data_IF_293343231688
#
_entry.id   IF_293343231688
#
_cell.length_a   1.000
_cell.length_b   1.000
_cell.length_c   1.000
_cell.angle_alpha   90.00
_cell.angle_beta   90.00
_cell.angle_gamma   90.00
#
_symmetry.space_group_name_H-M   'P 1'
#
loop_
_entity.id
_entity.type
_entity.pdbx_description
1 polymer ?
#
# COMPACT_ATOMS: atom_id res chain seq x y z
N UNK A 1 -13.71 6.36 1.44
CA UNK A 1 -13.01 5.84 2.52
C UNK A 1 -11.81 5.45 2.17
N UNK A 2 -10.69 5.80 2.12
CA UNK A 2 -9.97 5.22 1.50
C UNK A 2 -9.15 4.09 1.99
N UNK A 3 -8.91 2.52 1.23
CA UNK A 3 -8.81 1.19 2.18
C UNK A 3 -7.54 0.85 1.65
N UNK A 4 -6.21 0.86 2.62
CA UNK A 4 -5.10 0.56 2.03
C UNK A 4 -4.93 -1.13 2.70
N UNK A 5 -4.56 -1.99 2.16
CA UNK A 5 -3.83 -3.34 2.29
C UNK A 5 -2.50 -3.55 2.00
N UNK A 6 -1.74 -3.95 2.58
CA UNK A 6 -0.83 -4.88 2.39
C UNK A 6 -0.47 -6.21 3.21
N UNK A 7 0.00 -7.04 2.16
CA UNK A 7 0.45 -8.53 2.53
C UNK A 7 1.98 -8.88 1.91
N UNK A 8 2.47 -9.41 2.60
CA UNK A 8 3.26 -9.96 2.59
C UNK A 8 3.85 -11.51 2.59
N UNK A 9 3.98 -12.26 1.40
CA UNK A 9 3.77 -14.08 1.64
C UNK A 9 5.03 -13.85 1.84
N UNK A 10 5.85 -14.68 2.44
CA UNK A 10 7.54 -15.14 2.72
C UNK A 10 8.00 -16.20 2.14
N UNK A 11 6.57 -17.35 1.80
CA UNK A 11 6.96 -18.60 1.26
C UNK A 11 7.74 -18.43 -0.04
N UNK A 12 6.64 -17.13 -0.78
CA UNK A 12 6.61 -16.72 -2.54
C UNK A 12 7.68 -15.83 -2.45
N UNK A 13 7.84 -15.04 -1.23
CA UNK A 13 8.93 -13.82 -1.99
C UNK A 13 7.75 -12.72 -2.46
N UNK A 14 6.52 -13.02 -2.19
CA UNK A 14 5.42 -11.71 -2.78
C UNK A 14 4.81 -10.61 -1.73
N UNK A 15 4.91 -9.39 -2.33
CA UNK A 15 4.44 -8.39 -2.07
C UNK A 15 3.11 -7.66 -2.52
N UNK A 16 2.27 -7.47 -1.90
CA UNK A 16 1.15 -6.65 -2.57
C UNK A 16 0.77 -5.65 -2.04
N UNK A 17 1.06 -4.27 -2.40
CA UNK A 17 -0.47 -3.42 -2.03
C UNK A 17 -1.63 -2.81 -3.00
N UNK A 18 -2.24 -2.56 -1.75
CA UNK A 18 -3.74 -2.12 -2.71
C UNK A 18 -4.10 -1.14 -2.06
N UNK A 19 -3.98 -0.25 -2.74
CA UNK A 19 -4.96 1.25 -2.06
C UNK A 19 -6.08 1.84 -3.02
N UNK A 20 -6.96 1.93 -2.43
CA UNK A 20 -8.39 2.42 -2.98
C UNK A 20 -9.07 3.00 -2.72
N UNK A 21 -10.43 3.52 -3.23
CA UNK A 21 -11.00 4.67 -2.55
C UNK A 21 -10.89 6.40 -2.93
N UNK A 22 -11.98 6.93 -2.39
CA UNK A 22 -11.39 8.28 -1.89
C UNK A 22 -11.94 9.23 -0.83
N UNK A 23 -11.20 9.97 0.18
CA UNK A 23 -11.48 10.41 1.34
C UNK A 23 -12.48 10.81 1.42
N UNK A 24 -13.02 11.89 0.39
CA UNK A 24 -13.97 12.72 0.46
C UNK A 24 -14.02 13.99 1.07
N UNK A 25 -12.90 14.27 2.16
CA UNK A 25 -12.62 15.09 2.94
C UNK A 25 -13.09 16.28 2.03
N UNK A 26 -12.75 16.83 0.88
CA UNK A 26 -12.72 17.79 0.00
C UNK A 26 -12.82 17.45 -1.57
N UNK A 27 -12.83 18.60 -2.15
CA UNK A 27 -12.60 18.28 -3.62
C UNK A 27 -11.76 17.74 -4.28
N UNK A 28 -11.87 17.49 -5.24
CA UNK A 28 -10.94 16.40 -6.10
C UNK A 28 -9.69 18.21 -6.51
N UNK A 29 -8.40 17.41 -5.79
CA UNK A 29 -7.52 18.14 -5.99
C UNK A 29 -6.93 19.36 -4.95
N UNK A 30 -7.92 19.08 -3.91
CA UNK A 30 -7.51 19.77 -2.51
C UNK A 30 -7.80 18.70 -1.22
N UNK A 31 -7.51 17.34 -1.62
CA UNK A 31 -8.36 16.38 -0.40
C UNK A 31 -6.61 16.66 -0.12
N UNK A 32 -5.96 16.65 1.05
CA UNK A 32 -4.75 16.13 1.64
C UNK A 32 -4.60 14.87 1.88
N UNK A 33 -5.84 14.49 2.49
CA UNK A 33 -5.80 12.91 2.45
C UNK A 33 -5.65 11.93 1.94
N UNK A 34 -5.96 12.59 0.51
CA UNK A 34 -6.18 11.19 -0.73
C UNK A 34 -5.03 11.67 -1.37
N UNK A 35 -4.17 12.79 -1.39
CA UNK A 35 -2.44 13.52 -1.23
C UNK A 35 -1.66 12.85 -0.41
N UNK A 36 -1.86 12.46 0.64
CA UNK A 36 -1.26 11.30 1.57
C UNK A 36 -1.06 10.31 1.06
N UNK A 37 -2.16 9.44 0.78
CA UNK A 37 -2.45 8.44 0.37
C UNK A 37 -1.65 7.95 -0.61
N UNK A 38 -1.77 9.09 -1.79
CA UNK A 38 -0.85 8.45 -3.26
C UNK A 38 0.13 8.72 -3.27
N UNK A 39 1.03 9.65 -2.32
CA UNK A 39 3.00 9.60 -2.64
C UNK A 39 2.77 8.57 -1.72
N UNK A 40 2.00 7.90 -0.86
CA UNK A 40 2.70 6.91 -0.03
C UNK A 40 3.01 5.75 -1.10
N UNK A 41 1.60 5.55 -1.79
CA UNK A 41 1.90 4.46 -2.50
C UNK A 41 2.73 4.69 -3.96
N UNK A 42 2.79 5.63 -4.59
CA UNK A 42 3.80 6.02 -5.37
C UNK A 42 5.23 5.42 -4.45
N UNK A 43 5.43 6.14 -3.00
CA UNK A 43 6.49 6.01 -2.77
C UNK A 43 6.94 4.90 -2.25
N UNK A 44 5.97 3.34 -1.98
CA UNK A 44 6.21 2.24 -1.81
C UNK A 44 7.05 1.72 -3.68
N UNK A 45 5.99 1.89 -4.75
CA UNK A 45 6.25 1.57 -5.82
C UNK A 45 7.68 2.09 -6.99
N UNK A 46 7.88 2.79 -6.20
CA UNK A 46 9.66 3.76 -6.50
C UNK A 46 10.39 3.06 -5.24
N UNK A 47 10.07 2.28 -4.31
CA UNK A 47 11.30 2.08 -3.47
C UNK A 47 11.08 0.38 -4.14
N UNK A 48 10.16 -0.30 -4.90
CA UNK A 48 10.39 -1.86 -5.16
C UNK A 48 11.41 -1.40 -6.52
N UNK A 49 10.75 -0.55 -7.31
CA UNK A 49 11.21 -0.44 -8.69
C UNK A 49 13.20 -0.26 -8.89
N UNK A 50 13.35 0.62 -7.49
CA UNK A 50 14.90 0.73 -7.59
C UNK A 50 15.39 -0.24 -6.52
N UNK A 51 14.74 -1.38 -5.84
CA UNK A 51 15.54 -1.81 -5.46
C UNK A 51 15.69 -3.47 -6.34
N UNK A 52 14.63 -3.61 -6.88
CA UNK A 52 14.56 -5.06 -8.05
C UNK A 52 15.30 -4.92 -9.38
N UNK A 53 15.03 -3.60 -9.95
CA UNK A 53 16.01 -3.37 -10.79
C UNK A 53 15.73 -4.31 -12.37
N UNK A 54 14.25 -4.63 -12.39
CA UNK A 54 14.32 -5.65 -13.60
C UNK A 54 14.32 -7.41 -13.27
N UNK A 55 14.89 -7.60 -11.72
CA UNK A 55 15.13 -8.98 -11.33
C UNK A 55 13.59 -9.20 -10.97
N UNK A 56 12.38 -8.34 -10.52
CA UNK A 56 10.86 -9.05 -10.33
C UNK A 56 10.07 -8.18 -10.91
N UNK A 57 8.80 -8.91 -11.32
CA UNK A 57 7.79 -8.09 -11.78
C UNK A 57 7.61 -7.40 -10.97
N UNK A 58 6.93 -6.25 -11.49
CA UNK A 58 6.15 -4.90 -10.38
C UNK A 58 5.18 -4.99 -11.34
N UNK A 59 3.80 -5.03 -11.10
CA UNK A 59 2.50 -4.61 -11.65
C UNK A 59 1.97 -3.87 -11.53
N UNK A 60 2.32 -2.41 -11.39
CA UNK A 60 1.48 -0.89 -10.70
C UNK A 60 0.18 -0.82 -11.65
N UNK A 61 -0.71 -0.87 -11.29
CA UNK A 61 -2.09 -0.41 -12.18
C UNK A 61 -3.04 0.75 -11.31
N UNK A 62 -3.46 1.80 -12.06
CA UNK A 62 -3.92 2.78 -11.10
C UNK A 62 -4.94 3.41 -12.06
N UNK A 63 -5.93 3.37 -11.45
CA UNK A 63 -7.58 3.70 -12.11
C UNK A 63 -8.21 5.14 -12.06
N UNK A 64 -8.82 5.40 -12.63
CA UNK A 64 -9.73 6.80 -12.36
C UNK A 64 -10.26 6.42 -11.41
N UNK A 65 -11.06 5.14 -10.96
CA UNK A 65 -11.52 4.93 -10.03
C UNK A 65 -10.97 4.87 -8.31
N UNK A 66 -9.69 5.45 -8.47
CA UNK A 66 -9.24 5.61 -7.42
C UNK A 66 -8.44 3.90 -6.63
N UNK A 67 -8.02 3.21 -7.62
CA UNK A 67 -7.60 2.11 -7.30
C UNK A 67 -5.81 1.90 -7.62
N UNK A 68 -4.80 1.46 -6.63
CA UNK A 68 -3.56 1.70 -7.01
C UNK A 68 -3.73 0.06 -6.69
N UNK A 69 -2.66 -0.28 -7.32
CA UNK A 69 -2.41 -1.98 -6.77
C UNK A 69 -0.91 -2.09 -7.77
N UNK A 70 0.16 -2.73 -6.53
CA UNK A 70 1.14 -2.69 -6.88
C UNK A 70 1.74 -4.35 -6.14
N UNK A 71 2.22 -5.34 -7.07
CA UNK A 71 2.53 -6.48 -6.93
C UNK A 71 3.88 -6.55 -7.56
N UNK A 72 4.35 -7.56 -6.55
CA UNK A 72 5.85 -7.88 -6.65
C UNK A 72 6.74 -9.08 -6.14
N UNK A 73 7.56 -9.46 -6.56
CA UNK A 73 8.57 -10.59 -5.87
C UNK A 73 9.55 -9.66 -5.62
N UNK A 74 9.96 -9.89 -4.06
CA UNK A 74 10.77 -9.68 -3.78
C UNK A 74 11.74 -10.08 -2.36
N UNK A 75 12.78 -9.98 -2.10
CA UNK A 75 13.43 -10.58 -0.69
C UNK A 75 13.47 -9.48 0.01
N UNK A 76 13.43 -10.37 1.46
CA UNK A 76 13.13 -9.79 3.37
C UNK A 76 13.28 -8.53 2.95
N UNK A 77 14.43 -7.87 2.55
CA UNK A 77 15.00 -6.71 3.00
C UNK A 77 14.60 -5.74 2.27
N UNK A 78 14.11 -5.71 0.92
CA UNK A 78 12.84 -5.09 -0.10
C UNK A 78 11.90 -4.99 0.62
N UNK A 79 11.31 -5.66 1.23
CA UNK A 79 9.88 -6.07 1.93
C UNK A 79 9.80 -5.29 2.97
N UNK A 80 10.53 -5.24 3.91
CA UNK A 80 11.22 -4.24 5.02
C UNK A 80 11.33 -2.84 4.46
N UNK A 81 12.01 -2.05 3.52
CA UNK A 81 11.81 -1.21 3.15
C UNK A 81 10.25 -1.03 2.70
N UNK A 82 9.30 -1.20 1.89
CA UNK A 82 8.19 -1.07 1.93
C UNK A 82 7.50 -1.18 3.06
N UNK A 83 7.83 -1.58 3.81
CA UNK A 83 6.91 -2.26 5.08
C UNK A 83 6.75 -0.71 5.66
N UNK A 84 8.58 0.09 5.76
CA UNK A 84 8.49 0.86 6.50
C UNK A 84 7.69 1.78 5.73
N UNK A 85 7.43 2.24 4.49
CA UNK A 85 6.38 3.25 3.63
C UNK A 85 5.56 2.93 4.34
N UNK A 86 4.23 1.98 4.13
CA UNK A 86 3.32 1.55 4.98
C UNK A 86 3.30 2.13 6.43
N UNK A 87 3.72 1.98 7.30
CA UNK A 87 3.95 2.78 8.69
C UNK A 87 3.08 4.19 8.13
N UNK A 88 3.51 4.93 6.93
CA UNK A 88 2.43 6.19 6.62
C UNK A 88 1.02 5.91 6.74
N UNK A 89 0.82 4.57 5.95
CA UNK A 89 -0.58 4.55 6.73
C UNK A 89 -1.42 4.39 6.97
N UNK A 90 -0.58 3.46 8.04
CA UNK A 90 -1.15 3.32 9.54
C UNK A 90 -1.35 4.87 10.74
N UNK A 91 0.03 5.54 9.80
CA UNK A 91 -0.41 6.78 10.94
C UNK A 91 -1.08 7.85 10.17
N UNK A 92 -1.93 7.08 8.96
CA UNK A 92 -2.66 8.02 8.03
C UNK A 92 -4.16 7.56 8.91
N UNK A 93 -4.50 6.33 9.14
CA UNK A 93 -5.28 5.56 9.47
C UNK A 93 -6.06 6.19 10.82
N UNK A 94 -4.68 6.41 11.34
CA UNK A 94 -4.83 6.88 13.33
C UNK A 94 -5.19 7.90 13.12
N UNK A 95 -4.66 9.13 12.34
CA UNK A 95 -5.02 10.78 12.63
C UNK A 95 -6.27 10.39 11.69
N UNK A 96 -6.91 10.12 10.77
CA UNK A 96 -8.03 10.17 10.10
C UNK A 96 -8.69 8.80 9.99
N UNK A 97 -9.20 8.11 11.19
CA UNK A 97 -10.06 7.03 11.09
C UNK A 97 -11.26 6.76 10.63
N UNK A 98 -11.58 8.29 10.09
CA UNK A 98 -13.20 8.33 9.67
C UNK A 98 -12.87 7.77 7.83
N UNK A 99 -11.77 7.93 7.58
CA UNK A 99 -11.45 8.47 5.63
C UNK A 99 -10.36 7.05 5.84
N UNK A 100 -9.79 7.05 6.50
CA UNK A 100 -8.99 6.10 5.27
C UNK A 100 -8.62 4.50 6.99
N UNK A 101 -8.76 3.48 6.27
CA UNK A 101 -8.87 2.01 6.90
C UNK A 101 -7.62 1.79 6.46
N UNK A 102 -6.46 1.11 7.54
CA UNK A 102 -5.63 0.25 6.58
C UNK A 102 -5.24 -1.05 7.52
N UNK A 103 -5.02 -2.31 6.64
CA UNK A 103 -4.80 -3.62 7.17
C UNK A 103 -3.62 -4.34 6.38
N UNK A 104 -2.95 -5.22 7.06
CA UNK A 104 -1.86 -5.80 7.15
C UNK A 104 -1.99 -7.47 7.39
N UNK A 105 -1.20 -7.99 6.29
CA UNK A 105 -1.67 -9.73 6.25
C UNK A 105 -0.45 -10.08 6.05
N UNK A 106 -0.32 -11.49 6.39
CA UNK A 106 1.00 -12.25 5.86
C UNK A 106 0.75 -13.94 5.15
N UNK A 107 1.17 -14.19 4.36
CA UNK A 107 0.66 -15.52 3.71
C UNK A 107 0.04 -15.40 2.35
N UNK A 108 -0.61 -16.72 1.73
CA UNK A 108 -0.66 -16.67 0.44
C UNK A 108 -2.70 -15.64 0.34
N UNK A 109 -2.71 -14.75 0.81
CA UNK A 109 -3.64 -14.01 0.63
C UNK A 109 -4.78 -14.20 1.63
N UNK A 110 -4.62 -15.23 3.03
CA UNK A 110 -5.43 -15.86 3.81
C UNK A 110 -5.13 -14.82 4.95
N UNK A 111 -6.60 -14.35 5.02
CA UNK A 111 -6.32 -12.87 5.96
C UNK A 111 -6.19 -13.81 7.71
N UNK A 112 -5.15 -13.73 8.04
CA UNK A 112 -4.71 -14.23 9.29
C UNK A 112 -5.10 -12.99 10.23
N UNK A 113 -6.07 -12.99 10.66
CA UNK A 113 -6.18 -12.18 12.02
C UNK A 113 -5.78 -10.35 11.41
N UNK A 114 -6.24 -9.74 10.28
CA UNK A 114 -5.96 -8.82 9.98
C UNK A 114 -5.48 -7.92 10.68
N UNK A 115 -4.05 -7.81 11.10
CA UNK A 115 -3.48 -6.94 11.87
C UNK A 115 -4.00 -4.90 11.66
N UNK A 116 -5.19 -4.89 12.08
CA UNK A 116 -5.29 -3.01 11.99
C UNK A 116 -4.27 -2.57 12.56
N UNK A 117 -3.09 -2.07 12.18
CA UNK A 117 -2.16 -1.21 13.10
C UNK A 117 -3.08 0.30 12.62
#
# INVERSE_FOLDING_TARGET
>A
MIRARYNWDPAAGRLRLTVRGHAGTAPAGRDLVCASASILAYTAAAVLRDAVRGRAEIAEVQTADGLFTVDAVCDGRTEERVDAVCTGFRLLAEQYPRYVRFEKSFGNGEKSGSAVR
#
